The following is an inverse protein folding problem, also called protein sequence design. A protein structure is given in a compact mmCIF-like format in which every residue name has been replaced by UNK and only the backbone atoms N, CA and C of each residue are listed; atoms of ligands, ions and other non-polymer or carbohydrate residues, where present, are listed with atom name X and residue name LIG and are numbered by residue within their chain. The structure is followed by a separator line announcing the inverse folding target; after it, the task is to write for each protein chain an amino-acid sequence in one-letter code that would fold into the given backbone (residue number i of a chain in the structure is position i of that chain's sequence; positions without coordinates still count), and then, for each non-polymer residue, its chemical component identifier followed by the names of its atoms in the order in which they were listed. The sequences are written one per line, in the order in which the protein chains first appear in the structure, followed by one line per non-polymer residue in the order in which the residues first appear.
data_IF_848042945723
#
_entry.id   IF_848042945723
#
_cell.length_a   1.000
_cell.length_b   1.000
_cell.length_c   1.000
_cell.angle_alpha   90.00
_cell.angle_beta   90.00
_cell.angle_gamma   90.00
#
_symmetry.space_group_name_H-M   'P 1'
#
loop_
_entity.id
_entity.type
_entity.pdbx_description
1 polymer ?
#
# COMPACT_ATOMS: atom_id res chain seq x y z
N UNK A 1 -3.85 20.33 -4.80
CA UNK A 1 -4.03 21.20 -6.11
C UNK A 1 -2.95 22.09 -5.49
N UNK A 2 -3.04 22.80 -4.83
CA UNK A 2 -2.45 24.10 -4.45
C UNK A 2 -1.30 24.70 -4.77
N UNK A 3 -0.48 23.61 -4.25
CA UNK A 3 0.83 23.46 -4.55
C UNK A 3 1.54 23.45 -6.23
N UNK A 4 0.72 23.19 -6.69
CA UNK A 4 0.83 23.03 -8.44
C UNK A 4 0.50 24.45 -9.03
N UNK A 5 -0.55 25.17 -8.87
CA UNK A 5 -1.10 26.02 -8.89
C UNK A 5 -0.63 27.21 -8.77
N UNK A 6 -0.51 27.29 -7.43
CA UNK A 6 0.75 28.28 -6.89
C UNK A 6 1.63 28.40 -7.27
N UNK A 7 2.64 27.17 -7.98
CA UNK A 7 3.75 27.06 -8.49
C UNK A 7 4.02 27.31 -10.20
N UNK A 8 2.75 28.17 -10.13
CA UNK A 8 2.50 28.41 -12.01
C UNK A 8 2.83 26.73 -12.67
N UNK A 9 1.59 26.07 -12.02
CA UNK A 9 1.93 24.57 -13.19
C UNK A 9 0.74 24.44 -13.40
N UNK A 10 0.32 23.67 -14.48
CA UNK A 10 -1.02 23.44 -14.84
C UNK A 10 -2.02 22.22 -13.64
N UNK A 11 -2.98 21.92 -13.76
CA UNK A 11 -3.62 21.02 -13.18
C UNK A 11 -3.52 19.93 -13.45
N UNK A 12 -3.61 19.08 -12.01
CA UNK A 12 -2.98 17.32 -11.86
C UNK A 12 -4.01 16.98 -12.78
N UNK A 13 -3.32 15.95 -13.40
CA UNK A 13 -4.62 15.15 -14.33
C UNK A 13 -4.15 13.70 -13.91
N UNK A 14 -5.34 13.47 -13.52
CA UNK A 14 -5.73 11.78 -13.17
C UNK A 14 -5.77 11.06 -14.24
N UNK A 15 -4.93 10.03 -14.10
CA UNK A 15 -5.74 8.93 -15.20
C UNK A 15 -6.13 7.38 -14.59
N UNK A 16 -7.14 7.07 -14.48
CA UNK A 16 -7.54 6.38 -14.09
C UNK A 16 -7.63 4.68 -14.74
N UNK A 17 -7.07 3.47 -14.36
CA UNK A 17 -6.35 2.26 -15.28
C UNK A 17 -7.52 1.28 -14.48
N UNK A 18 -7.74 0.29 -15.17
CA UNK A 18 -8.47 -1.32 -15.18
C UNK A 18 -7.50 -1.87 -14.20
N UNK A 19 -6.14 -1.76 -14.31
CA UNK A 19 -4.96 -2.80 -13.87
C UNK A 19 -3.69 -2.70 -13.87
N UNK A 20 -3.03 -2.78 -13.17
CA UNK A 20 -1.78 -2.71 -12.75
C UNK A 20 -0.51 -2.22 -13.79
N UNK A 21 -0.81 -3.41 -14.79
CA UNK A 21 -0.33 -3.68 -15.97
C UNK A 21 -0.42 -1.79 -17.13
N UNK A 22 -1.76 -1.99 -17.11
CA UNK A 22 -1.96 -0.80 -18.35
C UNK A 22 -1.10 0.78 -17.60
N UNK A 23 -1.15 1.12 -15.83
CA UNK A 23 -1.12 2.37 -14.96
C UNK A 23 0.55 2.17 -15.36
N UNK A 24 1.46 1.28 -15.14
CA UNK A 24 2.82 0.65 -15.56
C UNK A 24 3.45 0.76 -16.78
N UNK A 25 2.56 0.50 -17.59
CA UNK A 25 2.56 0.99 -19.50
C UNK A 25 2.89 2.46 -19.52
N UNK A 26 1.91 3.36 -18.79
CA UNK A 26 1.67 4.27 -19.03
C UNK A 26 2.99 5.05 -18.90
N UNK A 27 3.40 5.20 -17.64
CA UNK A 27 4.48 5.08 -16.74
C UNK A 27 5.39 5.33 -17.56
N UNK A 28 5.89 4.14 -18.06
CA UNK A 28 6.78 3.30 -18.54
C UNK A 28 7.40 4.08 -20.17
N UNK A 29 6.05 4.26 -21.02
CA UNK A 29 6.11 4.95 -21.86
C UNK A 29 5.91 6.46 -22.06
N UNK A 30 6.17 7.35 -20.54
CA UNK A 30 5.61 8.85 -20.46
C UNK A 30 4.46 9.17 -20.85
N UNK A 31 3.34 8.19 -20.66
CA UNK A 31 1.96 8.74 -20.95
C UNK A 31 1.61 9.30 -19.69
N UNK A 32 2.24 9.18 -18.74
CA UNK A 32 2.03 9.50 -17.01
C UNK A 32 3.45 9.87 -16.53
N UNK A 33 2.85 10.69 -15.53
CA UNK A 33 5.00 11.30 -15.09
C UNK A 33 4.85 10.64 -13.68
N UNK A 34 3.86 10.12 -13.00
CA UNK A 34 3.56 9.75 -11.49
C UNK A 34 2.55 8.52 -11.66
N UNK A 35 3.08 7.01 -10.95
CA UNK A 35 2.21 6.46 -10.72
C UNK A 35 2.19 6.07 -8.95
N UNK A 36 0.51 5.99 -8.58
CA UNK A 36 0.27 5.77 -7.42
C UNK A 36 -0.24 4.74 -6.80
N UNK A 37 0.60 3.98 -6.24
CA UNK A 37 0.43 2.92 -5.91
C UNK A 37 0.71 2.63 -3.96
N UNK A 38 0.22 1.60 -3.67
CA UNK A 38 0.83 0.91 -2.72
C UNK A 38 1.69 0.71 -2.33
N UNK A 39 2.51 1.20 -1.32
CA UNK A 39 3.88 1.15 -1.21
C UNK A 39 4.91 -0.37 -1.28
N UNK A 40 4.13 -1.73 -1.09
CA UNK A 40 4.83 -2.84 -1.25
C UNK A 40 4.53 -2.46 -2.69
N UNK A 41 3.84 -2.71 -3.34
CA UNK A 41 3.32 -2.57 -4.73
C UNK A 41 4.53 -2.34 -5.72
N UNK A 42 4.75 -1.11 -5.08
CA UNK A 42 5.72 0.43 -5.59
C UNK A 42 7.23 -0.25 -5.21
N UNK A 43 7.61 -0.89 -4.35
CA UNK A 43 8.68 -0.93 -4.05
C UNK A 43 9.00 -2.43 -4.61
N UNK A 44 8.42 -3.43 -4.80
CA UNK A 44 8.57 -4.47 -5.85
C UNK A 44 8.39 -3.67 -7.11
N UNK A 45 7.47 -3.18 -7.76
CA UNK A 45 7.86 -2.68 -9.09
C UNK A 45 8.90 -1.74 -9.39
N UNK A 46 9.90 -1.43 -8.39
CA UNK A 46 10.93 -0.95 -8.74
C UNK A 46 12.14 -1.76 -8.87
N UNK A 47 12.16 -3.16 -8.17
CA UNK A 47 12.81 -4.13 -8.24
C UNK A 47 12.68 -4.94 -9.80
N UNK A 48 11.32 -4.94 -10.56
CA UNK A 48 11.30 -5.67 -11.79
C UNK A 48 11.53 -4.68 -12.74
N UNK A 49 11.89 -3.04 -12.45
CA UNK A 49 12.41 -2.24 -13.49
C UNK A 49 13.45 -2.35 -13.98
N UNK A 50 14.76 -2.83 -12.90
CA UNK A 50 15.95 -2.85 -13.99
C UNK A 50 16.37 -0.85 -13.65
N UNK A 51 15.76 -0.50 -12.51
CA UNK A 51 16.55 1.02 -12.61
C UNK A 51 15.41 2.16 -13.53
N UNK A 52 14.74 1.29 -14.43
CA UNK A 52 13.65 2.39 -14.80
C UNK A 52 12.59 3.06 -14.53
N UNK A 53 12.33 3.03 -12.69
CA UNK A 53 11.42 3.30 -12.20
C UNK A 53 11.82 3.45 -10.51
N UNK A 54 11.87 4.42 -10.32
CA UNK A 54 12.29 4.62 -8.44
C UNK A 54 10.56 5.01 -7.93
N UNK A 55 10.92 4.33 -6.57
CA UNK A 55 9.77 5.46 -5.52
C UNK A 55 10.44 7.16 -5.77
N UNK A 56 9.44 8.05 -4.75
CA UNK A 56 9.50 9.21 -4.82
C UNK A 56 8.46 9.66 -3.46
N UNK A 57 9.26 10.67 -2.62
CA UNK A 57 8.47 11.08 -1.48
C UNK A 57 8.51 10.61 -0.29
N UNK A 58 7.82 10.79 0.24
CA UNK A 58 6.80 9.38 2.08
C UNK A 58 5.66 9.16 1.27
N UNK A 59 5.44 8.00 1.88
CA UNK A 59 4.19 7.34 2.06
C UNK A 59 3.30 7.91 2.93
N UNK A 60 2.20 7.98 2.73
CA UNK A 60 1.24 8.62 3.18
C UNK A 60 -0.42 7.93 3.18
N UNK A 61 -0.83 7.90 4.08
CA UNK A 61 -2.60 7.22 4.66
C UNK A 61 -2.09 5.53 4.15
N UNK A 62 -1.18 5.50 5.69
CA UNK A 62 -0.78 4.06 5.97
C UNK A 62 -1.66 3.56 6.58
N UNK A 63 -1.82 1.99 6.56
CA UNK A 63 -2.95 1.25 7.13
C UNK A 63 -2.44 -0.09 7.07
N UNK A 64 -3.11 -1.04 7.89
CA UNK A 64 -2.31 -2.49 7.53
C UNK A 64 -3.79 -2.76 6.39
N UNK A 65 -2.84 -4.01 6.11
CA UNK A 65 -3.84 -5.10 5.73
C UNK A 65 -4.53 -6.11 5.77
N UNK A 66 -6.00 -6.89 5.96
CA UNK A 66 -6.81 -7.05 6.37
C UNK A 66 -6.83 -8.72 5.85
N UNK A 67 -7.61 -9.34 6.44
CA UNK A 67 -8.17 -10.34 5.86
C UNK A 67 -9.62 -10.12 5.80
N UNK A 68 -10.81 -9.90 4.70
CA UNK A 68 -12.03 -9.54 4.78
C UNK A 68 -12.63 -11.26 5.03
N UNK A 69 -13.86 -10.55 5.63
CA UNK A 69 -14.57 -12.05 5.81
C UNK A 69 -16.21 -11.51 5.46
N UNK A 70 -17.20 -12.21 5.59
CA UNK A 70 -18.55 -11.73 6.22
C UNK A 70 -18.56 -11.61 7.33
N UNK A 71 -19.18 -10.52 7.33
CA UNK A 71 -19.96 -10.25 9.00
C UNK A 71 -20.44 -11.02 9.69
N UNK A 72 -20.15 -11.57 11.25
CA UNK A 72 -20.48 -12.45 11.75
C UNK A 72 -20.11 -13.48 11.32
N UNK A 73 -18.86 -13.85 10.63
CA UNK A 73 -18.27 -15.08 10.07
C UNK A 73 -18.12 -15.60 11.78
N UNK A 74 -18.02 -17.12 11.47
CA UNK A 74 -17.91 -18.51 12.69
C UNK A 74 -15.95 -18.45 12.55
N UNK A 75 -15.60 -17.86 11.15
CA UNK A 75 -14.21 -17.81 11.14
C UNK A 75 -13.66 -16.67 11.68
N UNK A 76 -13.97 -15.90 12.18
CA UNK A 76 -13.55 -14.86 13.02
C UNK A 76 -12.24 -14.81 13.84
N UNK A 77 -12.30 -15.69 14.87
CA UNK A 77 -11.73 -16.32 15.73
C UNK A 77 -10.37 -17.12 15.22
N UNK A 78 -10.87 -17.54 14.55
CA UNK A 78 -9.99 -18.79 13.69
C UNK A 78 -8.95 -18.20 13.46
N UNK A 79 -9.43 -17.26 11.89
CA UNK A 79 -8.24 -16.29 11.74
C UNK A 79 -7.47 -15.07 12.65
N UNK A 80 -8.25 -14.96 13.23
CA UNK A 80 -7.65 -13.74 14.07
C UNK A 80 -6.47 -14.51 14.81
N UNK A 81 -6.74 -15.88 15.47
CA UNK A 81 -5.68 -16.46 16.12
C UNK A 81 -4.62 -17.18 15.34
N UNK A 82 -4.85 -17.15 14.01
CA UNK A 82 -4.26 -18.08 12.63
C UNK A 82 -3.10 -16.89 12.73
N UNK A 83 -3.44 -15.76 12.36
CA UNK A 83 -2.30 -14.61 11.77
C UNK A 83 -1.62 -14.44 13.19
N UNK A 84 -2.46 -14.43 14.40
CA UNK A 84 -1.21 -13.73 16.02
C UNK A 84 -0.08 -15.03 16.23
N UNK A 85 -0.96 -16.35 15.80
CA UNK A 85 -0.14 -17.64 15.63
C UNK A 85 1.29 -17.25 14.66
N UNK A 86 1.48 -17.14 13.48
CA UNK A 86 1.62 -16.92 12.54
C UNK A 86 3.38 -15.42 12.78
N UNK A 87 1.97 -14.39 13.37
CA UNK A 87 3.26 -13.57 14.24
C UNK A 87 4.61 -13.87 15.21
N UNK A 88 3.38 -15.03 16.17
CA UNK A 88 4.10 -14.98 17.61
C UNK A 88 5.47 -15.83 17.61
N UNK A 89 5.13 -16.65 15.93
CA UNK A 89 6.55 -17.97 15.63
C UNK A 89 7.07 -17.23 14.86
N UNK A 90 6.96 -16.38 14.94
CA UNK A 90 7.95 -15.68 13.66
C UNK A 90 7.91 -16.11 11.81
N UNK A 91 6.97 -17.07 11.85
CA UNK A 91 6.44 -17.01 10.36
C UNK A 91 6.10 -15.67 9.66
N UNK A 92 5.53 -15.06 10.28
CA UNK A 92 5.09 -13.54 9.57
C UNK A 92 6.15 -13.10 9.30
N UNK A 93 7.31 -12.80 10.05
CA UNK A 93 8.46 -12.00 9.71
C UNK A 93 9.33 -12.89 8.58
N UNK A 94 9.15 -14.50 8.58
CA UNK A 94 9.69 -14.96 7.07
C UNK A 94 8.83 -14.37 6.27
N UNK A 95 7.84 -14.53 6.17
CA UNK A 95 7.17 -14.07 4.70
C UNK A 95 7.43 -12.81 4.39
N UNK A 96 7.39 -11.73 5.10
CA UNK A 96 7.48 -10.74 4.93
C UNK A 96 8.80 -10.29 4.74
N UNK A 97 9.89 -10.48 4.85
CA UNK A 97 11.26 -10.46 4.77
C UNK A 97 11.79 -11.02 3.41
N UNK A 98 10.66 -12.36 2.42
CA UNK A 98 10.96 -13.39 1.47
C UNK A 98 10.46 -12.73 0.45
N UNK A 99 9.63 -11.58 1.10
CA UNK A 99 8.95 -10.57 -0.33
C UNK A 99 9.79 -8.82 -0.33
N UNK A 100 10.75 -8.61 1.37
CA UNK A 100 11.18 -7.56 1.05
C UNK A 100 9.91 -6.26 1.76
N UNK A 101 8.91 -6.99 2.35
CA UNK A 101 7.59 -6.31 2.77
C UNK A 101 8.05 -5.90 4.32
N UNK A 102 8.93 -5.94 4.74
CA UNK A 102 8.96 -5.27 6.00
C UNK A 102 8.62 -4.11 7.32
N UNK A 103 8.71 -3.33 6.48
CA UNK A 103 8.39 -1.90 6.67
C UNK A 103 6.92 -2.42 7.05
N UNK A 104 5.98 -2.51 6.52
CA UNK A 104 4.73 -2.99 6.79
C UNK A 104 4.22 -3.90 7.92
N UNK A 105 5.11 -4.76 8.97
CA UNK A 105 4.89 -5.49 9.40
C UNK A 105 4.14 -4.64 10.94
N UNK A 106 3.41 -5.54 11.24
CA UNK A 106 2.52 -5.24 12.66
C UNK A 106 2.53 -6.45 14.10
N UNK A 107 2.04 -5.76 14.91
CA UNK A 107 2.08 -6.33 16.01
C UNK A 107 1.27 -7.59 16.57
N UNK A 108 1.68 -8.58 17.01
CA UNK A 108 0.52 -9.40 17.37
C UNK A 108 -0.88 -8.72 18.29
N UNK A 109 -0.44 -7.33 18.93
CA UNK A 109 -1.36 -6.98 19.96
C UNK A 109 -2.25 -5.94 18.90
N UNK A 110 -1.69 -6.02 17.62
CA UNK A 110 -2.39 -5.28 16.37
C UNK A 110 -3.01 -5.75 15.55
N UNK A 111 -3.26 -7.18 15.75
CA UNK A 111 -4.16 -7.95 14.63
C UNK A 111 -5.75 -7.97 15.92
N UNK A 112 -6.48 -7.06 15.23
CA UNK A 112 -7.79 -6.48 15.38
C UNK A 112 -8.92 -6.97 14.93
N UNK A 113 -10.79 -6.88 14.87
CA UNK A 113 -11.44 -7.15 14.09
C UNK A 113 -12.15 -5.29 13.82
N UNK A 114 -12.04 -5.01 12.43
CA UNK A 114 -12.76 -4.00 12.24
C UNK A 114 -12.23 -2.76 12.51
N UNK A 115 -10.67 -3.05 12.47
CA UNK A 115 -10.23 -1.58 12.61
C UNK A 115 -9.27 -1.26 11.20
N UNK A 116 -9.72 -0.20 10.80
CA UNK A 116 -8.86 0.43 9.64
C UNK A 116 -8.42 1.90 9.50
N UNK A 117 -7.99 1.97 11.28
CA UNK A 117 -7.53 3.25 11.53
C UNK A 117 -6.08 3.70 10.79
N UNK A 118 -6.19 4.85 10.10
CA UNK A 118 -5.09 5.67 9.26
C UNK A 118 -4.20 5.09 10.14
N UNK A 119 -3.31 5.43 9.88
CA UNK A 119 -1.36 5.38 10.50
C UNK A 119 -1.05 6.60 9.72
N UNK A 120 -0.20 7.41 10.48
CA UNK A 120 0.02 8.87 10.01
C UNK A 120 -0.51 9.98 9.17
N UNK A 121 0.21 10.45 8.29
CA UNK A 121 -0.66 11.90 7.28
C UNK A 121 -1.15 11.20 6.30
N UNK A 122 -2.79 11.88 6.36
CA UNK A 122 -2.86 11.72 4.68
C UNK A 122 -3.07 12.16 3.94
N UNK A 123 -2.75 11.26 2.77
CA UNK A 123 -2.53 12.16 1.48
C UNK A 123 -3.87 12.37 0.63
N UNK A 124 -5.14 12.01 1.05
CA UNK A 124 -6.45 12.19 0.55
C UNK A 124 -6.83 13.95 0.99
N UNK A 125 -6.66 15.03 0.19
CA UNK A 125 -6.92 16.59 1.08
C UNK A 125 -8.46 16.30 2.13
N UNK A 126 -8.65 16.81 2.74
CA UNK A 126 -9.89 17.03 3.55
C UNK A 126 -10.75 17.85 1.66
N UNK A 127 -11.29 17.56 1.23
CA UNK A 127 -12.85 18.38 0.35
C UNK A 127 -13.69 18.90 1.41
#
# INVERSE_FOLDING_TARGET
KDNCQAAGKGAIKVQGFATQTEANSALLSGRADIGFLDQPVADYQVTQTNGRLKTTGKPCSLAPYGVAVVKDSPLEKALTDGIKYLIDNGYYKSVLQRWNVSEGAIASSDVTLNNNNSIGATCVPSY
#
